data_IF_864282161962
#
_entry.id   IF_864282161962
#
_cell.length_a   1.000
_cell.length_b   1.000
_cell.length_c   1.000
_cell.angle_alpha   90.00
_cell.angle_beta   90.00
_cell.angle_gamma   90.00
#
_symmetry.space_group_name_H-M   'P 1'
#
loop_
_entity.id
_entity.type
_entity.pdbx_description
1 polymer ?
#
# COMPACT_ATOMS: atom_id res chain seq x y z
N UNK A 1 14.38 -2.84 -24.70
CA UNK A 1 13.23 -1.98 -25.72
C UNK A 1 12.76 -3.20 -25.71
N UNK A 2 12.68 -4.65 -26.35
CA UNK A 2 11.98 -5.42 -26.48
C UNK A 2 10.68 -6.20 -25.59
N UNK A 3 11.12 -5.95 -24.28
CA UNK A 3 10.04 -6.81 -23.19
C UNK A 3 9.10 -6.05 -23.13
N UNK A 4 8.86 -4.86 -23.08
CA UNK A 4 7.91 -3.27 -22.27
C UNK A 4 7.03 -3.43 -23.77
N UNK A 5 7.74 -3.45 -24.71
CA UNK A 5 7.05 -3.82 -25.96
C UNK A 5 5.88 -5.06 -26.35
N UNK A 6 6.46 -6.42 -26.26
CA UNK A 6 6.07 -7.24 -26.28
C UNK A 6 4.95 -7.25 -25.21
N UNK A 7 5.08 -6.92 -23.83
CA UNK A 7 4.20 -6.90 -22.95
C UNK A 7 2.89 -5.85 -22.97
N UNK A 8 3.33 -4.62 -23.52
CA UNK A 8 2.03 -3.87 -23.70
C UNK A 8 1.17 -4.36 -24.91
N UNK A 9 1.73 -4.83 -26.08
CA UNK A 9 1.12 -5.87 -26.65
C UNK A 9 0.20 -6.99 -26.55
N UNK A 10 0.72 -7.44 -25.15
CA UNK A 10 -0.20 -8.84 -25.45
C UNK A 10 -1.11 -7.93 -23.87
N UNK A 11 -0.97 -7.54 -23.03
CA UNK A 11 -1.60 -6.96 -22.36
C UNK A 11 -1.66 -4.94 -22.04
N UNK A 12 -2.13 -4.97 -23.26
CA UNK A 12 -2.02 -3.53 -23.17
C UNK A 12 -3.05 -2.51 -22.26
N UNK A 13 -4.33 -3.09 -21.35
CA UNK A 13 -5.16 -2.04 -20.68
C UNK A 13 -4.26 -2.67 -19.06
N UNK A 14 -3.79 -3.96 -18.85
CA UNK A 14 -2.67 -4.11 -17.71
C UNK A 14 -1.50 -2.67 -17.92
N UNK A 15 -1.06 -3.03 -18.66
CA UNK A 15 0.01 -1.89 -18.96
C UNK A 15 -0.28 -0.60 -18.58
N UNK A 16 -1.33 0.11 -19.30
CA UNK A 16 -1.88 1.28 -19.52
C UNK A 16 -2.45 1.50 -17.81
N UNK A 17 -2.91 0.51 -17.00
CA UNK A 17 -3.40 0.36 -15.71
C UNK A 17 -2.07 0.85 -14.83
N UNK A 18 -0.96 -0.24 -14.86
CA UNK A 18 -0.03 0.04 -14.31
C UNK A 18 1.31 1.70 -14.82
N UNK A 19 1.00 1.90 -16.08
CA UNK A 19 1.38 3.82 -15.83
C UNK A 19 0.59 4.62 -15.44
N UNK A 20 -0.87 4.52 -15.29
CA UNK A 20 -1.78 5.60 -14.35
C UNK A 20 -1.16 5.56 -12.89
N UNK A 21 -1.05 4.09 -12.30
CA UNK A 21 -0.72 3.79 -11.02
C UNK A 21 0.82 4.52 -10.50
N UNK A 22 1.74 4.54 -11.72
CA UNK A 22 2.64 5.25 -11.57
C UNK A 22 2.65 6.73 -11.55
N UNK A 23 1.87 7.19 -12.76
CA UNK A 23 1.40 9.17 -12.56
C UNK A 23 0.67 9.56 -11.71
N UNK A 24 -0.16 8.38 -10.88
CA UNK A 24 -0.83 8.49 -9.24
C UNK A 24 0.28 8.66 -8.20
N UNK A 25 1.26 8.00 -8.63
CA UNK A 25 1.94 8.00 -7.35
C UNK A 25 2.41 9.07 -7.78
N UNK A 26 3.46 9.44 -8.58
CA UNK A 26 4.27 10.18 -9.27
C UNK A 26 3.80 11.92 -8.52
N UNK A 27 2.42 11.91 -8.82
CA UNK A 27 2.18 13.55 -8.62
C UNK A 27 1.27 13.62 -7.18
N UNK A 28 0.60 12.56 -6.75
CA UNK A 28 0.02 12.25 -5.44
C UNK A 28 0.68 12.25 -4.15
N UNK A 29 1.78 11.07 -3.92
CA UNK A 29 2.67 10.82 -2.73
C UNK A 29 3.34 11.88 -2.61
N UNK A 30 2.82 11.76 -1.34
CA UNK A 30 3.80 12.86 -0.59
C UNK A 30 5.40 12.44 -0.66
N UNK A 31 6.33 13.65 -0.45
CA UNK A 31 7.39 13.56 -0.25
C UNK A 31 7.84 12.52 1.63
N UNK A 32 8.33 11.09 0.83
CA UNK A 32 8.67 10.48 2.20
C UNK A 32 9.74 11.06 3.07
N UNK A 33 9.36 11.24 4.27
CA UNK A 33 10.19 11.63 5.87
C UNK A 33 11.73 10.87 5.55
N UNK A 34 12.31 11.78 5.89
CA UNK A 34 13.68 12.15 5.43
C UNK A 34 14.19 10.07 6.34
N UNK A 35 15.42 9.72 6.24
CA UNK A 35 15.45 8.77 7.04
C UNK A 35 15.86 8.95 8.30
N UNK A 36 15.53 8.41 9.34
CA UNK A 36 15.68 9.21 11.08
C UNK A 36 15.39 10.65 10.70
N UNK A 37 13.84 10.81 10.76
CA UNK A 37 13.35 12.27 10.81
C UNK A 37 13.49 12.66 12.52
N UNK A 38 13.63 14.07 12.96
CA UNK A 38 13.23 14.69 14.02
C UNK A 38 11.68 14.27 14.17
N UNK A 39 10.94 13.55 14.55
CA UNK A 39 9.60 13.64 14.46
C UNK A 39 9.29 14.48 16.44
N UNK A 40 8.38 14.95 16.24
CA UNK A 40 7.77 15.89 17.28
C UNK A 40 6.89 15.46 18.21
N UNK A 41 6.04 16.00 19.46
CA UNK A 41 5.29 15.30 20.53
C UNK A 41 3.81 16.49 19.80
N UNK A 42 3.03 15.02 19.88
CA UNK A 42 2.51 14.33 21.06
C UNK A 42 2.99 12.97 20.36
N UNK A 43 3.38 11.98 21.06
CA UNK A 43 4.02 10.48 20.23
C UNK A 43 2.26 10.22 20.39
N UNK A 44 2.26 9.40 19.33
CA UNK A 44 1.35 9.07 18.79
C UNK A 44 0.53 7.52 18.57
N UNK A 45 -0.64 6.88 19.55
CA UNK A 45 -0.72 5.28 19.41
C UNK A 45 -1.41 4.85 18.52
N UNK A 46 -1.39 4.13 17.64
CA UNK A 46 -2.63 3.12 16.55
C UNK A 46 -2.38 2.28 16.97
N UNK A 47 -3.91 1.81 17.29
CA UNK A 47 -3.24 0.24 17.24
C UNK A 47 -4.34 -0.75 16.16
N UNK A 48 -3.70 -1.11 15.72
CA UNK A 48 -3.82 -2.57 14.44
C UNK A 48 -3.37 -1.85 13.52
N UNK A 49 -2.40 -3.34 13.44
CA UNK A 49 -1.28 -3.05 11.93
C UNK A 49 -2.03 -3.59 10.73
N UNK A 50 -3.29 -3.07 10.67
CA UNK A 50 -4.22 -3.42 9.01
C UNK A 50 -3.85 -2.47 8.24
N UNK A 51 -3.97 -2.10 6.91
CA UNK A 51 -4.36 -1.20 6.48
C UNK A 51 -4.49 -0.34 6.65
N UNK A 52 -5.56 0.55 7.00
CA UNK A 52 -6.10 1.35 8.00
C UNK A 52 -4.86 1.94 8.80
N UNK A 53 -3.96 1.28 10.14
CA UNK A 53 -3.58 1.59 11.18
C UNK A 53 -2.16 1.82 10.52
N UNK A 54 -1.51 1.18 9.00
CA UNK A 54 -0.51 1.96 8.18
C UNK A 54 -0.67 3.32 7.77
N UNK A 55 -2.06 3.19 6.97
CA UNK A 55 -2.09 4.20 6.46
C UNK A 55 -2.29 5.46 7.51
N UNK A 56 -2.90 5.44 8.44
CA UNK A 56 -3.08 6.34 9.27
C UNK A 56 -1.52 6.68 10.04
N UNK A 57 -0.35 5.66 10.22
CA UNK A 57 0.74 5.97 10.75
C UNK A 57 1.63 6.94 9.82
N UNK A 58 1.64 6.21 8.46
CA UNK A 58 2.29 6.89 7.65
C UNK A 58 1.35 8.28 7.32
N UNK A 59 0.70 8.73 7.91
CA UNK A 59 0.00 10.17 7.81
C UNK A 59 0.44 10.74 8.58
N UNK A 60 0.81 9.91 10.01
CA UNK A 60 1.05 11.01 11.55
C UNK A 60 2.64 10.96 10.66
N UNK A 61 3.87 10.14 10.54
CA UNK A 61 5.00 10.41 10.44
C UNK A 61 5.04 11.54 8.89
N UNK A 62 4.28 11.44 8.15
CA UNK A 62 4.45 12.34 6.79
C UNK A 62 4.11 14.06 7.72
N UNK A 63 3.63 14.23 8.55
CA UNK A 63 3.38 15.21 9.52
C UNK A 63 4.26 15.53 10.56
N UNK A 64 5.31 14.81 10.45
CA UNK A 64 6.22 15.01 11.52
C UNK A 64 6.18 14.62 12.99
N UNK A 65 5.14 13.84 12.91
CA UNK A 65 4.66 13.16 14.62
C UNK A 65 5.54 11.94 15.11
N UNK A 66 5.48 11.93 16.05
CA UNK A 66 5.86 10.48 16.54
C UNK A 66 5.05 9.90 16.38
N UNK A 67 4.67 8.07 15.84
CA UNK A 67 3.98 7.68 15.63
C UNK A 67 4.36 5.68 16.43
N UNK A 68 4.01 4.98 17.09
CA UNK A 68 3.96 3.43 17.57
C UNK A 68 2.80 2.81 17.23
N UNK A 69 2.36 1.90 16.39
CA UNK A 69 1.67 0.76 16.13
C UNK A 69 2.06 0.20 17.22
N UNK A 70 0.42 -0.63 17.63
CA UNK A 70 0.37 -1.69 18.23
C UNK A 70 -0.42 -2.58 17.74
N UNK A 71 -0.17 -3.84 17.28
CA UNK A 71 -0.52 -4.94 16.88
C UNK A 71 -0.56 -6.35 17.95
N UNK A 72 -1.88 -7.13 17.70
CA UNK A 72 -2.14 -7.99 19.02
C UNK A 72 -1.77 -9.42 18.13
N UNK A 73 -1.38 -9.26 17.10
CA UNK A 73 -0.62 -10.54 16.35
C UNK A 73 0.56 -10.24 16.16
N UNK A 74 0.88 -11.77 15.75
CA UNK A 74 2.45 -11.33 15.60
C UNK A 74 2.70 -11.17 14.09
N UNK A 75 4.41 -10.50 13.77
CA UNK A 75 4.64 -9.75 12.76
C UNK A 75 4.40 -10.37 11.43
N UNK A 76 4.63 -11.70 11.42
CA UNK A 76 3.94 -12.67 10.34
C UNK A 76 2.59 -13.08 9.99
N UNK A 77 1.65 -12.00 11.36
CA UNK A 77 0.28 -11.84 10.74
C UNK A 77 -0.35 -10.47 10.61
N UNK A 78 0.67 -9.53 10.19
CA UNK A 78 0.50 -8.28 9.75
C UNK A 78 -0.32 -8.28 8.75
N UNK A 79 -0.96 -7.22 8.42
CA UNK A 79 -2.21 -6.42 7.66
C UNK A 79 -3.87 -6.38 7.94
N UNK A 80 -4.28 -7.40 9.26
CA UNK A 80 -5.36 -6.68 9.50
C UNK A 80 -6.33 -8.12 9.26
N UNK A 81 -7.55 -7.99 8.13
CA UNK A 81 -8.45 -9.00 8.10
C UNK A 81 -7.63 -9.72 6.52
N UNK A 82 -7.04 -9.24 5.93
CA UNK A 82 -5.57 -10.10 5.04
C UNK A 82 -4.95 -11.13 5.42
N UNK A 83 -4.34 -10.82 6.55
CA UNK A 83 -3.68 -11.63 7.29
C UNK A 83 -4.64 -13.25 7.81
N UNK A 84 -5.91 -12.79 7.53
CA UNK A 84 -6.71 -13.70 8.49
C UNK A 84 -7.80 -14.57 7.89
N UNK A 85 -7.40 -14.22 6.65
CA UNK A 85 -8.37 -14.54 5.21
C UNK A 85 -7.80 -15.50 4.40
N UNK A 86 -8.55 -16.18 3.64
CA UNK A 86 -7.84 -17.73 3.03
C UNK A 86 -7.19 -17.34 2.09
N UNK A 87 -6.13 -17.80 1.60
CA UNK A 87 -4.94 -17.54 0.27
C UNK A 87 -5.30 -17.49 -0.75
N UNK A 88 -6.65 -18.14 -1.22
CA UNK A 88 -7.51 -18.03 -2.18
C UNK A 88 -8.85 -16.94 -2.11
N UNK A 89 -8.44 -16.14 -1.63
CA UNK A 89 -9.42 -14.85 -1.30
C UNK A 89 -8.48 -13.34 -1.76
N UNK A 90 -9.40 -12.68 -2.41
CA UNK A 90 -8.89 -11.42 -3.42
C UNK A 90 -9.56 -10.77 -3.25
N UNK A 91 -9.69 -9.51 -4.03
CA UNK A 91 -10.57 -8.02 -3.82
C UNK A 91 -11.76 -8.68 -4.53
N UNK A 92 -12.61 -8.05 -4.27
CA UNK A 92 -14.21 -8.04 -4.91
C UNK A 92 -14.69 -6.28 -5.69
N UNK A 93 -13.74 -5.53 -5.57
CA UNK A 93 -14.04 -4.46 -5.89
C UNK A 93 -12.72 -3.90 -7.01
N UNK A 94 -12.46 -3.39 -7.65
CA UNK A 94 -11.24 -3.68 -8.38
C UNK A 94 -10.34 -2.66 -8.00
N UNK A 95 -8.83 -2.74 -7.62
CA UNK A 95 -8.05 -2.66 -7.01
C UNK A 95 -7.69 -1.26 -7.25
N UNK A 96 -8.70 -0.23 -8.47
CA UNK A 96 -8.03 1.29 -8.63
C UNK A 96 -9.05 1.82 -7.61
N UNK A 97 -9.98 1.32 -6.50
CA UNK A 97 -10.83 1.71 -5.38
C UNK A 97 -10.10 1.07 -4.14
N UNK A 98 -9.46 0.28 -4.36
CA UNK A 98 -8.92 -0.22 -3.15
C UNK A 98 -7.35 0.63 -2.57
N UNK A 99 -7.17 1.82 -2.80
CA UNK A 99 -6.16 2.08 -3.20
C UNK A 99 -6.14 3.47 -1.07
N UNK A 100 -4.64 2.17 -0.31
CA UNK A 100 -4.94 3.28 0.67
C UNK A 100 -3.49 4.26 1.10
N UNK A 101 -2.77 4.44 -0.41
CA UNK A 101 -1.49 5.48 -0.20
C UNK A 101 -1.11 5.30 -1.47
N UNK A 102 -0.89 6.66 -2.33
CA UNK A 102 -0.72 6.89 -3.52
C UNK A 102 0.42 5.64 -4.47
N UNK A 103 1.07 5.61 -3.43
CA UNK A 103 2.64 4.84 -3.61
C UNK A 103 2.11 3.41 -4.15
N UNK A 104 0.81 2.74 -3.57
CA UNK A 104 0.52 1.39 -3.59
C UNK A 104 0.25 0.93 -5.41
N UNK A 105 1.24 0.50 -5.35
CA UNK A 105 1.27 -0.59 -7.06
C UNK A 105 0.62 -1.96 -6.83
N UNK A 106 -0.28 -2.19 -7.64
CA UNK A 106 -0.86 -3.55 -8.02
C UNK A 106 -0.59 -4.11 -9.50
N UNK A 107 -0.02 -5.13 -9.65
CA UNK A 107 -0.05 -6.37 -10.53
C UNK A 107 -0.94 -6.71 -11.13
N UNK A 108 -2.23 -6.63 -11.21
CA UNK A 108 -3.61 -6.84 -11.34
C UNK A 108 -4.75 -6.22 -10.84
N UNK A 109 -5.27 -5.95 -11.58
CA UNK A 109 -6.75 -5.28 -11.07
C UNK A 109 -8.00 -6.08 -10.21
N UNK A 110 -7.73 -7.17 -9.85
CA UNK A 110 -8.04 -7.66 -8.56
C UNK A 110 -7.18 -8.89 -8.33
N UNK A 111 -6.18 -7.72 -6.63
CA UNK A 111 -5.11 -8.91 -6.05
C UNK A 111 -5.67 -9.70 -5.39
N UNK A 112 -4.95 -10.69 -5.05
CA UNK A 112 -5.35 -11.76 -3.62
C UNK A 112 -4.93 -11.46 -2.37
N UNK A 113 -4.91 -12.51 -1.59
CA UNK A 113 -4.27 -11.83 -0.17
C UNK A 113 -2.92 -12.11 -0.30
N UNK A 114 -2.19 -12.58 -0.78
CA UNK A 114 -0.37 -12.27 -1.18
C UNK A 114 -0.31 -10.81 -1.50
N UNK A 115 -0.84 -10.45 -2.63
CA UNK A 115 -0.39 -9.42 -3.09
C UNK A 115 -0.88 -8.38 -2.13
N UNK A 116 -1.93 -8.18 -1.02
CA UNK A 116 -2.29 -7.08 -0.48
C UNK A 116 -1.20 -7.26 0.90
N UNK A 117 -0.73 -8.46 1.52
CA UNK A 117 0.26 -8.54 2.41
C UNK A 117 1.82 -8.87 2.04
N UNK A 118 1.75 -8.42 1.26
CA UNK A 118 3.25 -8.52 0.63
C UNK A 118 4.39 -6.98 0.56
#
# INVERSE_FOLDING_TARGET
MGYYMAYFLTHPILFIYQVIQQVIDLILSPTPPPPNPNLVRPKIAVIGAGLTGVSAASHIVGHGFDCRIFEAGPKEELGGIWSRVNNTSGLQIHSIMYRFHPSVHWKKGYPNRQQIVS
#
